data_IF_026532334644
#
_entry.id   IF_026532334644
#
_cell.length_a   1.000
_cell.length_b   1.000
_cell.length_c   1.000
_cell.angle_alpha   90.00
_cell.angle_beta   90.00
_cell.angle_gamma   90.00
#
_symmetry.space_group_name_H-M   'P 1'
#
loop_
_entity.id
_entity.type
_entity.pdbx_description
1 polymer ?
#
# COMPACT_ATOMS: atom_id res chain seq x y z
N UNK A 1 -18.34 -51.54 -0.58
CA UNK A 1 -18.39 -50.12 0.28
C UNK A 1 -17.19 -49.52 1.49
N UNK A 2 -16.39 -49.34 0.45
CA UNK A 2 -15.00 -48.81 1.36
C UNK A 2 -14.01 -47.54 0.51
N UNK A 3 -14.50 -46.77 -0.45
CA UNK A 3 -13.72 -45.83 -1.11
C UNK A 3 -13.72 -44.53 -1.00
N UNK A 4 -14.91 -44.04 0.17
CA UNK A 4 -15.81 -42.89 -0.33
C UNK A 4 -14.75 -41.59 1.01
N UNK A 5 -14.15 -42.27 1.99
CA UNK A 5 -13.37 -41.36 2.75
C UNK A 5 -12.47 -40.70 2.44
N UNK A 6 -11.44 -40.82 1.60
CA UNK A 6 -10.34 -40.09 1.49
C UNK A 6 -10.83 -38.90 0.71
N UNK A 7 -12.24 -38.80 -0.63
CA UNK A 7 -12.04 -37.45 -1.22
C UNK A 7 -12.87 -36.20 -0.06
N UNK A 8 -13.75 -36.84 0.58
CA UNK A 8 -14.41 -35.89 2.02
C UNK A 8 -13.72 -35.51 2.55
N UNK A 9 -12.25 -36.15 2.77
CA UNK A 9 -11.23 -35.41 3.97
C UNK A 9 -10.76 -34.22 2.77
N UNK A 10 -10.47 -34.65 1.88
CA UNK A 10 -9.54 -33.59 0.97
C UNK A 10 -10.17 -32.02 0.42
N UNK A 11 -11.75 -32.45 0.26
CA UNK A 11 -12.75 -31.66 0.11
C UNK A 11 -13.20 -30.14 1.97
N UNK A 12 -12.93 -31.23 2.73
CA UNK A 12 -12.70 -30.26 3.66
C UNK A 12 -11.32 -29.79 4.06
N UNK A 13 -10.40 -29.84 4.12
CA UNK A 13 -9.18 -29.70 4.22
C UNK A 13 -9.26 -28.15 2.53
N UNK A 14 -9.56 -28.19 1.52
CA UNK A 14 -9.87 -27.07 0.89
C UNK A 14 -10.61 -26.05 1.19
N UNK A 15 -11.99 -26.20 1.54
CA UNK A 15 -12.96 -25.59 2.34
C UNK A 15 -12.14 -24.71 3.30
N UNK A 16 -11.45 -24.98 4.21
CA UNK A 16 -10.57 -24.97 5.64
C UNK A 16 -9.89 -23.75 5.26
N UNK A 17 -9.09 -23.84 3.54
CA UNK A 17 -7.82 -23.34 3.25
C UNK A 17 -8.68 -21.98 2.95
N UNK A 18 -9.95 -22.34 2.33
CA UNK A 18 -10.64 -20.93 1.38
C UNK A 18 -10.81 -20.24 2.57
N UNK A 19 -11.24 -20.67 3.55
CA UNK A 19 -12.04 -20.12 4.46
C UNK A 19 -11.27 -18.92 5.50
N UNK A 20 -9.97 -19.76 5.79
CA UNK A 20 -8.53 -18.77 6.30
C UNK A 20 -7.70 -17.78 5.49
N UNK A 21 -8.29 -17.83 3.74
CA UNK A 21 -7.51 -16.82 2.77
C UNK A 21 -8.78 -15.54 2.95
N UNK A 22 -10.08 -15.93 3.60
CA UNK A 22 -11.24 -15.36 2.90
C UNK A 22 -11.05 -14.39 4.78
N UNK A 23 -10.71 -15.16 5.41
CA UNK A 23 -10.75 -14.28 6.90
C UNK A 23 -9.38 -13.10 6.78
N UNK A 24 -8.28 -13.51 5.90
CA UNK A 24 -7.02 -12.88 5.88
C UNK A 24 -7.52 -11.45 4.38
N UNK A 25 -8.72 -11.22 4.51
CA UNK A 25 -8.97 -10.54 2.86
C UNK A 25 -9.30 -9.10 3.85
N UNK A 26 -8.71 -8.39 4.99
CA UNK A 26 -8.32 -7.04 4.54
C UNK A 26 -7.03 -6.97 6.09
N UNK A 27 -5.96 -6.91 5.55
CA UNK A 27 -4.55 -6.90 5.89
C UNK A 27 -4.48 -5.49 5.39
N UNK A 28 -4.97 -4.42 6.01
CA UNK A 28 -4.91 -3.04 6.46
C UNK A 28 -3.13 -3.48 6.85
N UNK A 29 -2.35 -2.78 6.09
CA UNK A 29 -0.98 -2.30 6.43
C UNK A 29 -0.92 -1.63 8.03
N UNK A 30 -0.50 -2.10 9.09
CA UNK A 30 -0.40 -1.81 10.28
C UNK A 30 1.15 -1.27 10.74
N UNK A 31 0.51 0.16 11.20
CA UNK A 31 2.23 0.70 11.73
C UNK A 31 2.47 -0.30 13.37
N UNK A 32 3.15 -1.17 13.13
CA UNK A 32 2.81 -1.95 14.66
C UNK A 32 3.84 -1.03 16.19
N UNK A 33 4.66 0.06 15.31
CA UNK A 33 4.84 0.83 16.14
C UNK A 33 5.08 2.26 15.90
N UNK A 34 4.52 3.41 16.31
CA UNK A 34 4.73 4.84 15.82
C UNK A 34 5.50 5.59 15.15
N UNK A 35 5.33 5.99 14.17
CA UNK A 35 6.78 7.01 13.63
C UNK A 35 7.03 8.30 13.95
N UNK A 36 7.53 8.51 15.22
CA UNK A 36 7.85 9.80 15.42
C UNK A 36 8.76 10.74 15.10
N UNK A 37 8.18 11.76 14.66
CA UNK A 37 8.95 12.58 13.97
C UNK A 37 8.42 14.02 15.14
N UNK A 38 9.48 15.28 15.19
CA UNK A 38 9.91 16.36 16.12
C UNK A 38 8.27 16.75 16.61
N UNK A 39 7.35 17.00 15.69
CA UNK A 39 5.93 17.51 15.90
C UNK A 39 4.90 16.84 15.22
N UNK A 40 5.07 15.29 14.94
CA UNK A 40 4.03 14.63 14.47
C UNK A 40 4.21 12.85 15.19
N UNK A 41 2.83 12.68 15.62
CA UNK A 41 3.31 10.86 15.51
C UNK A 41 2.26 10.35 14.71
N UNK A 42 2.94 9.52 13.88
CA UNK A 42 2.04 8.59 13.28
C UNK A 42 1.52 7.18 13.15
N UNK A 43 1.37 6.88 14.01
CA UNK A 43 0.26 5.80 14.38
C UNK A 43 -0.58 4.55 13.29
N UNK A 44 -0.91 5.43 12.45
CA UNK A 44 -1.77 5.04 11.31
C UNK A 44 -1.31 5.20 9.79
N UNK A 45 -1.53 4.86 8.80
CA UNK A 45 -1.25 5.43 7.45
C UNK A 45 -2.32 6.54 7.21
N UNK A 46 -3.51 5.84 7.35
CA UNK A 46 -4.76 6.32 7.37
C UNK A 46 -4.68 7.95 7.64
N UNK A 47 -3.82 8.61 8.89
CA UNK A 47 -3.95 9.69 9.62
C UNK A 47 -3.21 10.72 8.87
N UNK A 48 -2.58 9.79 7.50
CA UNK A 48 -1.97 10.92 6.68
C UNK A 48 -2.18 10.98 5.62
N UNK A 49 -2.51 12.18 5.02
CA UNK A 49 -3.15 12.65 3.91
C UNK A 49 -2.03 12.33 2.37
N UNK A 50 -0.71 12.74 2.87
CA UNK A 50 0.54 12.71 1.73
C UNK A 50 1.52 11.71 2.40
N UNK A 51 1.85 10.28 2.20
CA UNK A 51 2.60 9.59 3.17
C UNK A 51 4.31 10.11 2.51
N UNK A 52 4.24 10.49 0.98
CA UNK A 52 5.68 11.22 0.44
C UNK A 52 5.75 12.06 1.31
N UNK A 53 5.13 13.06 2.13
CA UNK A 53 5.41 14.19 2.69
C UNK A 53 6.25 13.96 4.05
N UNK A 54 6.13 12.50 4.41
CA UNK A 54 6.69 12.03 5.68
C UNK A 54 8.11 11.73 5.58
N UNK A 55 8.76 12.38 4.57
CA UNK A 55 10.33 11.88 3.78
C UNK A 55 10.98 13.09 4.29
N UNK A 56 10.23 14.58 4.13
CA UNK A 56 10.37 15.73 4.62
C UNK A 56 10.09 16.23 6.19
N UNK A 57 9.70 15.38 6.76
CA UNK A 57 9.60 15.49 8.09
C UNK A 57 10.76 15.45 8.81
N UNK A 58 11.53 16.03 10.09
CA UNK A 58 12.44 15.63 10.91
C UNK A 58 12.34 14.69 11.90
N UNK A 59 12.99 14.22 11.72
CA UNK A 59 12.32 12.89 12.75
C UNK A 59 13.02 12.77 14.16
N UNK A 60 12.49 12.39 15.06
CA UNK A 60 12.54 12.71 16.10
C UNK A 60 13.68 11.73 16.68
N UNK A 61 14.46 12.05 17.34
CA UNK A 61 15.50 11.67 18.78
C UNK A 61 15.56 11.18 19.77
N UNK A 62 14.03 11.51 20.09
CA UNK A 62 13.78 11.17 21.72
C UNK A 62 14.78 12.25 22.50
N UNK A 63 14.99 13.21 22.19
CA UNK A 63 15.10 14.72 22.91
C UNK A 63 16.89 14.65 22.29
N UNK A 64 17.55 13.89 21.49
CA UNK A 64 18.35 14.39 21.27
C UNK A 64 18.62 15.48 19.83
N UNK A 65 20.05 15.93 20.04
CA UNK A 65 20.37 16.92 18.80
C UNK A 65 21.43 16.24 17.75
N UNK A 66 21.36 14.62 17.98
CA UNK A 66 22.41 14.19 17.33
C UNK A 66 22.57 13.92 15.61
N UNK A 67 22.10 14.98 14.55
CA UNK A 67 21.70 14.93 13.12
C UNK A 67 22.87 14.92 12.81
N UNK A 68 24.47 15.16 13.08
CA UNK A 68 25.63 15.12 12.60
C UNK A 68 26.29 13.71 12.82
N UNK A 69 26.02 12.74 11.64
CA UNK A 69 26.64 11.32 12.22
C UNK A 69 27.28 10.80 10.75
N UNK A 70 26.51 11.14 9.72
CA UNK A 70 26.85 10.60 8.66
C UNK A 70 28.61 10.97 7.97
N UNK A 71 29.10 10.03 7.35
CA UNK A 71 30.92 11.08 6.83
C UNK A 71 30.82 10.39 4.99
N UNK A 72 31.10 11.00 4.46
CA UNK A 72 31.70 10.48 3.01
C UNK A 72 32.87 9.81 2.76
N UNK A 73 33.67 10.15 3.93
CA UNK A 73 35.19 9.56 3.61
C UNK A 73 35.23 9.11 5.00
N UNK A 74 36.35 8.32 5.15
CA UNK A 74 36.19 7.46 6.71
C UNK A 74 38.15 8.21 6.93
N UNK A 75 38.82 9.01 6.37
CA UNK A 75 39.84 9.46 6.71
C UNK A 75 39.63 10.86 6.91
N UNK A 76 38.88 11.30 6.44
CA UNK A 76 38.40 12.75 7.50
C UNK A 76 37.28 13.00 8.36
N UNK A 77 38.21 12.96 9.60
CA UNK A 77 37.73 12.88 10.78
C UNK A 77 36.89 14.30 11.53
N UNK A 78 36.32 15.20 10.72
CA UNK A 78 35.55 16.58 10.80
C UNK A 78 34.26 16.76 9.70
N UNK A 79 34.68 15.77 8.68
CA UNK A 79 33.18 16.08 7.72
C UNK A 79 31.96 15.38 8.31
N UNK A 80 31.30 15.38 9.07
CA UNK A 80 30.26 14.88 9.45
C UNK A 80 29.39 15.89 8.53
N UNK A 81 28.21 15.10 8.23
CA UNK A 81 27.02 15.32 7.33
C UNK A 81 25.70 15.49 8.67
N UNK A 82 24.67 16.67 8.19
CA UNK A 82 23.68 16.89 8.98
C UNK A 82 22.53 15.88 8.24
N UNK A 83 21.92 15.16 8.95
CA UNK A 83 20.77 14.69 8.13
C UNK A 83 19.19 14.78 9.33
N UNK A 84 18.52 15.61 9.13
CA UNK A 84 16.94 15.51 9.74
C UNK A 84 15.96 15.09 9.65
N UNK A 85 15.93 14.24 7.87
CA UNK A 85 15.08 13.63 7.45
C UNK A 85 15.25 12.60 6.86
N UNK A 86 14.45 11.89 6.01
CA UNK A 86 14.12 10.40 5.84
C UNK A 86 15.02 10.72 4.40
N UNK A 87 14.51 11.59 3.52
CA UNK A 87 14.90 12.40 2.73
C UNK A 87 16.42 12.82 2.48
N UNK A 88 16.95 13.87 3.10
CA UNK A 88 18.60 13.92 3.04
C UNK A 88 18.68 12.89 3.63
N UNK A 89 18.62 11.95 4.50
CA UNK A 89 19.75 10.47 4.94
C UNK A 89 19.97 9.58 3.66
N UNK A 90 18.26 9.15 2.53
CA UNK A 90 18.67 8.68 1.61
C UNK A 90 19.63 9.03 1.04
N UNK A 91 19.29 10.49 0.14
CA UNK A 91 20.65 11.09 0.11
C UNK A 91 22.11 10.88 0.16
N UNK A 92 22.25 11.33 1.12
CA UNK A 92 23.44 11.22 1.75
C UNK A 92 23.97 9.33 1.55
N UNK A 93 22.77 8.65 2.11
CA UNK A 93 23.51 7.19 1.71
C UNK A 93 23.69 6.46 0.16
N UNK A 94 23.01 7.65 -0.76
CA UNK A 94 23.29 7.29 -2.18
C UNK A 94 24.48 7.80 -2.21
N UNK A 95 25.34 8.75 -2.12
CA UNK A 95 26.14 8.84 -2.26
C UNK A 95 27.87 8.70 -1.27
N UNK A 96 27.30 7.01 -1.09
CA UNK A 96 28.24 6.76 0.11
C UNK A 96 28.24 6.73 1.90
N UNK A 97 27.49 8.06 1.76
CA UNK A 97 27.49 8.39 3.35
C UNK A 97 27.49 7.15 4.56
N UNK A 98 27.77 6.92 5.47
CA UNK A 98 28.10 5.81 6.51
C UNK A 98 28.66 6.39 7.71
N UNK A 99 27.52 6.15 8.55
CA UNK A 99 28.19 5.77 9.99
C UNK A 99 29.15 5.19 10.28
N UNK A 100 30.06 5.78 11.19
CA UNK A 100 31.29 5.05 11.53
C UNK A 100 31.52 4.57 13.06
N UNK A 101 31.44 5.76 13.69
CA UNK A 101 31.46 5.18 15.06
C UNK A 101 30.48 4.88 15.87
N UNK A 102 30.61 4.20 17.28
CA UNK A 102 29.60 4.01 18.26
C UNK A 102 28.34 4.97 18.33
N UNK A 103 28.70 6.22 18.44
CA UNK A 103 27.96 6.84 18.46
C UNK A 103 26.86 7.35 17.05
N UNK A 104 28.08 6.87 15.90
CA UNK A 104 27.01 7.42 14.76
C UNK A 104 26.21 5.96 14.71
N UNK A 105 26.38 5.05 14.69
CA UNK A 105 25.62 3.42 14.40
C UNK A 105 24.17 3.86 15.31
N UNK A 106 24.63 4.43 16.12
CA UNK A 106 23.09 4.90 17.52
C UNK A 106 22.48 5.39 17.02
N UNK A 107 23.39 7.10 16.33
CA UNK A 107 22.78 7.95 15.86
C UNK A 107 21.39 7.25 14.23
N UNK A 108 21.97 6.58 13.64
CA UNK A 108 22.01 6.00 12.51
C UNK A 108 20.90 5.16 12.59
N UNK A 109 20.65 4.73 14.15
CA UNK A 109 19.52 3.62 14.16
C UNK A 109 17.79 4.02 14.65
N UNK A 110 17.82 5.79 14.76
CA UNK A 110 16.49 6.21 14.48
C UNK A 110 16.37 5.95 13.23
N UNK A 111 17.24 6.21 12.32
CA UNK A 111 16.85 6.47 11.15
C UNK A 111 15.91 4.64 10.50
N UNK A 112 17.15 3.90 10.65
CA UNK A 112 16.75 2.35 10.31
C UNK A 112 15.57 1.79 10.52
N UNK A 113 15.05 2.74 11.84
CA UNK A 113 14.00 1.82 12.20
C UNK A 113 12.77 2.51 11.45
N UNK A 114 12.48 3.92 11.31
CA UNK A 114 11.68 4.27 10.41
C UNK A 114 11.92 4.36 8.99
N UNK A 115 12.93 4.57 8.23
CA UNK A 115 13.31 4.52 6.95
C UNK A 115 12.58 2.93 5.90
N UNK A 116 12.41 1.68 6.55
CA UNK A 116 12.32 0.54 5.92
C UNK A 116 10.90 0.44 5.10
N UNK A 117 9.71 0.82 6.90
CA UNK A 117 8.82 0.80 6.61
C UNK A 117 8.07 1.97 5.79
N UNK A 118 8.79 3.25 5.90
CA UNK A 118 8.58 4.80 4.80
C UNK A 118 8.65 4.08 3.51
N UNK A 119 9.99 3.95 3.02
CA UNK A 119 9.96 3.54 1.77
C UNK A 119 9.14 2.10 1.42
N UNK A 120 8.75 1.37 2.24
CA UNK A 120 7.89 0.07 1.82
C UNK A 120 6.69 0.69 1.52
N UNK A 121 6.02 1.39 2.04
CA UNK A 121 4.97 2.56 2.11
C UNK A 121 5.18 2.96 0.61
N UNK A 122 5.94 4.23 0.38
CA UNK A 122 6.49 4.93 -0.86
C UNK A 122 5.88 4.03 -2.06
N UNK A 123 6.57 2.69 -2.17
CA UNK A 123 6.40 1.43 -3.33
C UNK A 123 5.07 0.77 -3.39
N UNK A 124 4.69 0.50 -2.51
CA UNK A 124 3.21 0.05 -1.95
C UNK A 124 2.63 0.33 -2.66
N UNK A 125 1.97 2.08 -2.11
CA UNK A 125 0.85 3.03 -2.60
C UNK A 125 1.21 3.27 -4.29
N UNK A 126 2.54 2.90 -5.00
CA UNK A 126 2.95 2.84 -6.23
C UNK A 126 2.33 1.78 -6.85
N UNK A 127 2.21 0.76 -6.35
CA UNK A 127 1.72 -0.99 -6.02
C UNK A 127 0.38 -0.98 -6.34
N UNK A 128 -0.03 0.09 -5.64
CA UNK A 128 -1.72 -0.01 -6.13
C UNK A 128 -2.25 0.57 -6.76
N UNK A 129 -1.66 2.21 -6.85
CA UNK A 129 -2.05 2.88 -8.38
C UNK A 129 -1.71 2.41 -9.63
N UNK A 130 -0.42 1.71 -9.61
CA UNK A 130 -0.10 1.24 -11.10
C UNK A 130 -0.97 -0.26 -11.00
N UNK A 131 -1.68 -0.56 -11.01
CA UNK A 131 -2.88 -1.38 -10.76
C UNK A 131 -4.06 -1.07 -11.12
N UNK A 132 -4.51 0.69 -11.16
CA UNK A 132 -5.62 1.07 -11.47
C UNK A 132 -5.40 2.17 -12.51
N UNK A 133 -5.76 2.32 -13.73
CA UNK A 133 -5.44 3.29 -15.01
C UNK A 133 -6.04 4.74 -14.51
N UNK A 134 -5.20 5.46 -15.15
CA UNK A 134 -5.42 7.05 -15.33
C UNK A 134 -6.83 7.58 -14.97
N UNK A 135 -7.72 6.32 -15.40
CA UNK A 135 -9.29 6.57 -15.28
C UNK A 135 -10.12 5.29 -14.42
N UNK A 136 -10.99 5.93 -13.14
CA UNK A 136 -11.46 4.70 -12.91
C UNK A 136 -12.49 4.08 -13.16
N UNK A 137 -12.76 4.58 -14.70
CA UNK A 137 -13.45 3.57 -15.35
C UNK A 137 -12.61 2.23 -16.22
N UNK A 138 -11.34 2.68 -16.11
CA UNK A 138 -10.84 1.32 -16.61
C UNK A 138 -10.55 0.51 -15.50
N UNK A 139 -10.84 0.33 -14.71
CA UNK A 139 -11.37 -0.79 -13.39
C UNK A 139 -12.11 -1.84 -14.16
N UNK A 140 -11.38 -3.40 -14.16
CA UNK A 140 -12.14 -4.21 -14.50
C UNK A 140 -13.47 -4.86 -13.51
N UNK A 141 -14.29 -5.30 -14.74
CA UNK A 141 -15.78 -5.80 -13.47
C UNK A 141 -16.18 -6.49 -12.42
N UNK A 142 -14.53 -7.27 -12.14
CA UNK A 142 -14.56 -8.24 -11.71
C UNK A 142 -15.12 -7.75 -10.17
N UNK A 143 -14.96 -6.74 -9.64
CA UNK A 143 -15.55 -6.03 -8.40
C UNK A 143 -16.75 -5.73 -8.19
N UNK A 144 -17.86 -6.03 -9.04
CA UNK A 144 -19.08 -5.99 -9.45
C UNK A 144 -19.64 -7.37 -8.49
N UNK A 145 -21.06 -7.22 -7.88
CA UNK A 145 -21.69 -7.54 -7.24
C UNK A 145 -22.30 -8.68 -8.26
N UNK A 146 -22.96 -9.88 -8.22
CA UNK A 146 -23.96 -10.54 -9.02
C UNK A 146 -24.59 -11.13 -8.18
N UNK A 147 -26.37 -11.39 -8.46
CA UNK A 147 -27.10 -11.98 -7.98
C UNK A 147 -27.68 -13.17 -8.86
N UNK A 148 -26.81 -14.21 -8.52
CA UNK A 148 -27.51 -15.61 -9.21
C UNK A 148 -26.42 -15.96 -10.43
N UNK A 149 -26.65 -17.62 -10.58
CA UNK A 149 -25.83 -18.37 -11.38
C UNK A 149 -25.78 -17.56 -12.82
N UNK A 150 -26.73 -16.78 -13.41
CA UNK A 150 -26.54 -16.23 -14.69
C UNK A 150 -25.75 -15.03 -14.77
N UNK A 151 -25.72 -14.03 -14.07
CA UNK A 151 -24.76 -13.25 -13.64
C UNK A 151 -23.61 -13.20 -13.18
N UNK A 152 -23.34 -14.28 -12.76
CA UNK A 152 -22.55 -15.16 -11.95
C UNK A 152 -21.65 -15.12 -13.22
N UNK A 153 -21.72 -16.26 -13.82
CA UNK A 153 -21.34 -16.80 -15.16
C UNK A 153 -20.46 -16.10 -16.49
N UNK A 154 -21.89 -14.42 -16.43
CA UNK A 154 -21.60 -13.53 -17.26
C UNK A 154 -20.07 -12.55 -16.85
N UNK A 155 -20.03 -12.12 -15.87
CA UNK A 155 -19.22 -11.45 -15.27
C UNK A 155 -17.72 -12.03 -15.04
N UNK A 156 -17.92 -13.67 -14.78
CA UNK A 156 -16.79 -14.55 -14.87
C UNK A 156 -16.08 -14.59 -16.13
N UNK A 157 -17.47 -14.21 -17.37
CA UNK A 157 -16.74 -14.42 -18.63
C UNK A 157 -16.10 -13.26 -19.45
N UNK A 158 -16.67 -12.18 -18.89
CA UNK A 158 -16.67 -11.03 -18.97
C UNK A 158 -15.05 -10.49 -18.33
N UNK A 159 -14.95 -10.72 -17.08
CA UNK A 159 -13.63 -10.63 -16.48
C UNK A 159 -12.67 -11.84 -17.37
N UNK A 160 -12.73 -12.52 -17.96
CA UNK A 160 -11.99 -13.48 -18.48
C UNK A 160 -11.33 -12.68 -19.75
N UNK A 161 -12.43 -11.74 -20.36
CA UNK A 161 -12.19 -11.02 -21.47
C UNK A 161 -11.49 -9.50 -21.79
N UNK A 162 -11.40 -9.79 -19.91
CA UNK A 162 -10.51 -8.51 -20.07
C UNK A 162 -11.66 -7.09 -19.85
N UNK A 163 -13.16 -7.58 -19.40
CA UNK A 163 -14.13 -6.13 -19.83
C UNK A 163 -13.58 -5.22 -18.31
N UNK A 164 -13.57 -3.83 -18.47
CA UNK A 164 -13.59 -2.42 -17.98
C UNK A 164 -14.86 -2.27 -17.44
N UNK A 165 -15.21 -1.35 -16.84
CA UNK A 165 -16.29 0.30 -16.27
C UNK A 165 -16.50 0.84 -17.51
N UNK A 166 -15.09 0.69 -18.14
CA UNK A 166 -15.50 1.68 -20.20
C UNK A 166 -16.82 0.72 -20.86
N UNK A 167 -16.22 -0.75 -20.54
CA UNK A 167 -16.61 -1.54 -22.11
C UNK A 167 -18.13 -1.74 -21.19
N UNK A 168 -18.32 -2.17 -20.13
CA UNK A 168 -20.15 -1.62 -19.47
C UNK A 168 -20.81 -0.77 -19.75
N UNK A 169 -19.94 0.81 -19.98
CA UNK A 169 -20.72 1.59 -20.38
C UNK A 169 -20.79 1.68 -21.79
N UNK A 170 -20.17 1.45 -22.67
CA UNK A 170 -19.89 1.58 -24.06
C UNK A 170 -21.04 0.51 -24.75
N UNK A 171 -21.28 -0.80 -23.63
CA UNK A 171 -21.64 -1.43 -24.38
C UNK A 171 -23.90 -1.62 -23.00
N UNK A 172 -23.58 -0.35 -23.11
CA UNK A 172 -24.76 0.01 -22.33
C UNK A 172 -25.59 -0.64 -21.16
N UNK A 173 -24.73 -1.47 -20.55
CA UNK A 173 -25.06 -2.17 -19.43
C UNK A 173 -24.82 -0.91 -18.09
N UNK A 174 -23.77 -0.15 -17.77
CA UNK A 174 -23.85 0.91 -16.68
C UNK A 174 -24.42 2.27 -17.74
N UNK A 175 -25.96 2.71 -17.13
CA UNK A 175 -26.47 3.65 -17.82
C UNK A 175 -26.25 5.10 -17.81
N UNK A 176 -25.50 5.26 -16.63
CA UNK A 176 -24.91 6.57 -16.43
C UNK A 176 -23.50 6.29 -15.61
N UNK A 177 -22.88 7.35 -15.48
CA UNK A 177 -21.61 7.53 -14.41
C UNK A 177 -21.57 9.02 -14.08
N UNK A 178 -21.12 9.35 -12.78
CA UNK A 178 -21.30 10.46 -11.81
C UNK A 178 -19.54 10.68 -11.96
N UNK A 179 -18.81 11.48 -12.24
CA UNK A 179 -17.05 11.74 -12.00
C UNK A 179 -17.13 12.47 -11.50
N UNK A 180 -15.89 12.56 -10.08
CA UNK A 180 -15.30 13.78 -9.82
C UNK A 180 -13.84 13.41 -9.29
N UNK A 181 -13.51 14.48 -8.87
CA UNK A 181 -11.66 14.37 -8.50
C UNK A 181 -11.30 13.03 -8.72
N UNK A 182 -11.31 12.60 -7.85
CA UNK A 182 -10.82 11.11 -6.94
C UNK A 182 -11.96 9.66 -6.85
N UNK A 183 -13.60 10.02 -7.60
CA UNK A 183 -14.51 9.52 -7.30
C UNK A 183 -15.18 8.86 -8.18
N UNK A 184 -15.67 7.57 -8.78
CA UNK A 184 -17.25 7.81 -10.19
C UNK A 184 -17.91 6.89 -8.81
N UNK A 185 -19.21 7.59 -9.50
CA UNK A 185 -20.93 7.14 -9.14
C UNK A 185 -21.44 5.98 -10.35
N UNK A 186 -22.34 5.12 -10.24
CA UNK A 186 -22.86 4.62 -11.29
C UNK A 186 -23.66 3.41 -11.39
N UNK A 187 -24.92 3.61 -12.47
CA UNK A 187 -25.57 2.08 -12.06
C UNK A 187 -25.70 1.07 -12.82
N UNK A 188 -25.54 -0.04 -12.38
CA UNK A 188 -25.55 -1.16 -13.57
C UNK A 188 -26.24 -2.39 -12.17
N UNK A 189 -27.23 -3.32 -13.18
CA UNK A 189 -28.15 -4.30 -12.63
C UNK A 189 -29.02 -3.43 -11.94
N UNK A 190 -29.83 -2.27 -11.68
CA UNK A 190 -30.23 -2.03 -10.77
C UNK A 190 -30.21 -0.96 -9.77
N UNK A 191 -28.74 -1.55 -9.04
CA UNK A 191 -27.75 -1.36 -8.02
C UNK A 191 -26.82 0.17 -8.57
N UNK A 192 -26.70 0.65 -7.20
CA UNK A 192 -26.07 2.22 -7.53
C UNK A 192 -24.43 1.87 -6.89
N UNK A 193 -23.20 2.24 -7.16
CA UNK A 193 -21.83 1.96 -6.74
C UNK A 193 -21.41 3.05 -6.80
N UNK A 194 -20.29 3.17 -6.10
CA UNK A 194 -19.49 4.39 -5.74
C UNK A 194 -18.21 4.16 -5.14
N UNK A 195 -17.07 3.81 -5.89
CA UNK A 195 -15.46 4.00 -6.09
C UNK A 195 -15.07 5.26 -5.57
N UNK A 196 -14.12 5.54 -4.74
CA UNK A 196 -13.60 6.34 -4.40
C UNK A 196 -11.81 5.97 -4.18
N UNK A 197 -10.97 7.09 -4.55
CA UNK A 197 -9.64 6.60 -4.91
C UNK A 197 -9.32 7.23 -3.56
N UNK A 198 -8.18 6.66 -2.32
CA UNK A 198 -7.98 7.52 -1.38
C UNK A 198 -6.77 8.23 -1.80
#
# INVERSE_FOLDING_TARGET
MKHYRLPIIFALLVLACVLELVERSSIKPRIVQPFEFEELTVSSFDEVTDVDSLFDQKISMGGQDGYEFLRLDIEDNKSYVRVETAGQYLEMRRKGAAPYTTYDISMNSWFVRILPPLVFSRHSSASKRSLLGDDLMDLSVSFLPWFGSEERIRLESDTAKGFSLTDYLKNGRIKSVKKSENSISFETSGMRHSIDEL
#
